data_IF_493192200202
#
_entry.id   IF_493192200202
#
_cell.length_a   1.000
_cell.length_b   1.000
_cell.length_c   1.000
_cell.angle_alpha   90.00
_cell.angle_beta   90.00
_cell.angle_gamma   90.00
#
_symmetry.space_group_name_H-M   'P 1'
#
loop_
_entity.id
_entity.type
_entity.pdbx_description
1 polymer ?
#
# COMPACT_ATOMS: atom_id res chain seq x y z
N UNK A 1 -22.98 12.44 4.36
CA UNK A 1 -22.34 12.19 3.54
C UNK A 1 -21.09 12.16 4.60
N UNK A 2 -20.46 11.02 4.77
CA UNK A 2 -18.78 10.72 5.29
C UNK A 2 -18.19 11.83 3.87
N UNK A 3 -17.77 12.62 4.52
CA UNK A 3 -16.74 13.53 3.48
C UNK A 3 -15.52 12.83 3.12
N UNK A 4 -15.57 12.18 2.20
CA UNK A 4 -14.01 11.51 1.81
C UNK A 4 -12.86 12.57 1.67
N UNK A 5 -11.62 12.43 3.20
CA UNK A 5 -10.53 13.01 2.88
C UNK A 5 -9.66 13.17 1.34
N UNK A 6 -10.15 13.59 0.39
CA UNK A 6 -9.52 12.94 -0.91
C UNK A 6 -8.26 13.79 -0.81
N UNK A 7 -8.08 14.77 -0.32
CA UNK A 7 -6.30 15.23 -0.12
C UNK A 7 -5.33 14.37 0.78
N UNK A 8 -5.67 13.83 1.79
CA UNK A 8 -5.38 12.36 2.61
C UNK A 8 -4.86 11.45 1.69
N UNK A 9 -6.11 11.03 1.00
CA UNK A 9 -5.73 9.83 0.17
C UNK A 9 -5.09 9.79 -1.13
N UNK A 10 -5.29 11.47 -1.37
CA UNK A 10 -3.91 11.49 -2.62
C UNK A 10 -2.53 10.96 -2.22
N UNK A 11 -2.14 11.95 -0.56
CA UNK A 11 -0.85 11.99 -0.33
C UNK A 11 -0.16 10.62 0.15
N UNK A 12 -1.10 9.71 0.58
CA UNK A 12 -1.21 8.47 0.84
C UNK A 12 -0.80 7.50 -0.17
N UNK A 13 -1.31 7.45 -1.44
CA UNK A 13 -1.26 6.97 -2.60
C UNK A 13 -0.11 7.41 -3.75
N UNK A 14 -0.07 8.56 -3.30
CA UNK A 14 1.46 9.23 -3.90
C UNK A 14 2.63 8.60 -3.14
N UNK A 15 2.84 8.32 -1.92
CA UNK A 15 4.08 7.55 -1.14
C UNK A 15 3.76 6.49 -0.95
N UNK A 16 2.84 5.80 -1.60
CA UNK A 16 2.58 4.09 -1.64
C UNK A 16 3.73 3.94 -2.82
N UNK A 17 4.38 2.39 -2.44
CA UNK A 17 5.10 1.61 -4.00
C UNK A 17 3.77 1.73 -4.58
N UNK A 18 4.00 1.85 -6.23
CA UNK A 18 3.23 2.13 -7.45
C UNK A 18 2.66 0.54 -7.45
N UNK A 19 1.29 0.17 -7.78
CA UNK A 19 0.97 -0.76 -8.08
C UNK A 19 0.77 -0.85 -9.59
N UNK A 20 0.33 -1.99 -10.04
CA UNK A 20 -0.17 -3.15 -9.26
C UNK A 20 0.81 -4.36 -8.87
N UNK A 21 0.39 -4.97 -7.33
CA UNK A 21 1.77 -5.75 -6.92
C UNK A 21 1.27 -7.35 -6.95
N UNK A 22 2.56 -8.12 -7.04
CA UNK A 22 2.34 -9.03 -6.89
C UNK A 22 3.03 -10.00 -6.01
N UNK A 23 2.49 -11.25 -6.14
CA UNK A 23 3.89 -12.05 -5.25
C UNK A 23 4.84 -13.04 -6.25
N UNK A 24 6.39 -12.70 -5.71
CA UNK A 24 7.04 -13.69 -6.46
C UNK A 24 7.82 -14.77 -5.27
N UNK A 25 8.67 -15.32 -6.02
CA UNK A 25 8.96 -16.67 -4.87
C UNK A 25 9.99 -17.23 -5.69
N UNK A 26 10.69 -18.05 -5.31
CA UNK A 26 11.65 -18.96 -6.19
C UNK A 26 11.77 -20.61 -5.15
N UNK A 27 10.82 -21.16 -5.03
CA UNK A 27 10.56 -22.67 -4.44
C UNK A 27 11.80 -23.09 -4.09
N UNK A 28 12.76 -23.24 -5.03
CA UNK A 28 14.30 -23.59 -4.59
C UNK A 28 15.33 -22.93 -3.64
N UNK A 29 14.99 -21.68 -3.85
CA UNK A 29 15.49 -20.76 -2.91
C UNK A 29 14.86 -19.97 -1.52
N UNK A 30 13.52 -20.70 -1.78
CA UNK A 30 12.63 -20.31 -0.55
C UNK A 30 12.56 -19.02 0.26
N UNK A 31 12.35 -18.37 -1.23
CA UNK A 31 12.48 -17.18 -1.17
C UNK A 31 11.23 -16.54 -1.19
N UNK A 32 10.42 -15.34 -0.91
CA UNK A 32 8.95 -14.32 -1.16
C UNK A 32 9.04 -13.60 -1.28
N UNK A 33 8.47 -12.55 -1.73
CA UNK A 33 8.32 -10.99 -1.85
C UNK A 33 7.29 -10.50 -2.28
N UNK A 34 6.75 -9.06 -2.17
CA UNK A 34 5.93 -8.40 -3.02
C UNK A 34 6.63 -7.60 -3.33
N UNK A 35 6.50 -7.05 -5.29
CA UNK A 35 7.01 -6.43 -5.75
C UNK A 35 5.89 -5.78 -6.87
N UNK A 36 6.18 -4.39 -7.63
CA UNK A 36 5.27 -4.10 -9.07
C UNK A 36 5.06 -5.23 -10.24
N UNK A 37 4.47 -5.44 -10.65
CA UNK A 37 4.20 -6.57 -12.08
C UNK A 37 4.97 -5.57 -12.81
N UNK A 38 4.80 -4.60 -13.29
CA UNK A 38 5.34 -3.81 -14.37
C UNK A 38 6.54 -2.39 -13.51
N UNK A 39 7.28 -2.29 -14.24
CA UNK A 39 8.53 -1.15 -13.69
C UNK A 39 9.57 -1.63 -13.59
N UNK A 40 10.24 -3.19 -13.77
CA UNK A 40 11.31 -3.90 -13.27
C UNK A 40 11.22 -3.89 -11.77
N UNK A 41 10.13 -4.75 -11.06
CA UNK A 41 10.36 -5.35 -9.82
C UNK A 41 10.54 -4.62 -8.73
N UNK A 42 10.12 -3.27 -8.67
CA UNK A 42 10.20 -2.39 -7.63
C UNK A 42 9.90 -3.16 -6.14
N UNK A 43 10.63 -3.67 -5.14
CA UNK A 43 10.08 -4.38 -4.14
C UNK A 43 9.31 -4.11 -3.41
N UNK A 44 8.16 -4.03 -2.65
CA UNK A 44 7.06 -3.70 -1.82
C UNK A 44 7.62 -3.95 -0.30
N UNK A 45 7.65 -5.31 -0.37
CA UNK A 45 8.27 -5.83 0.93
C UNK A 45 9.30 -7.46 0.61
N UNK A 46 10.11 -7.89 1.26
CA UNK A 46 10.88 -9.08 1.08
C UNK A 46 10.87 -10.09 2.40
N UNK A 47 11.69 -10.94 2.65
CA UNK A 47 11.77 -11.78 4.20
C UNK A 47 13.75 -12.24 4.47
N UNK A 48 14.11 -11.48 5.50
CA UNK A 48 15.35 -11.91 5.82
C UNK A 48 15.27 -12.76 7.24
N UNK A 49 16.07 -13.72 7.02
CA UNK A 49 16.90 -14.15 8.95
C UNK A 49 16.58 -13.14 9.99
N UNK A 50 15.73 -13.56 10.14
CA UNK A 50 15.87 -13.01 12.03
C UNK A 50 16.43 -13.68 13.04
N UNK A 51 17.83 -13.29 13.28
CA UNK A 51 18.39 -14.04 14.26
C UNK A 51 18.39 -15.89 13.51
N UNK A 52 18.07 -16.78 14.71
CA UNK A 52 17.97 -18.27 14.69
C UNK A 52 17.09 -18.99 14.26
N UNK A 53 15.89 -17.80 14.84
CA UNK A 53 14.49 -18.48 15.14
C UNK A 53 12.96 -18.08 14.52
N UNK A 54 13.72 -17.11 13.69
CA UNK A 54 12.48 -16.32 13.00
C UNK A 54 12.99 -15.72 11.33
N UNK A 55 11.90 -15.07 10.92
CA UNK A 55 11.94 -14.10 9.64
C UNK A 55 11.53 -12.86 9.73
N UNK A 56 12.10 -11.62 9.42
CA UNK A 56 11.61 -10.49 9.71
C UNK A 56 11.42 -10.15 8.11
N UNK A 57 10.22 -9.26 7.93
CA UNK A 57 10.43 -8.41 6.71
C UNK A 57 11.47 -7.33 6.37
N UNK A 58 11.76 -7.17 4.76
CA UNK A 58 12.27 -5.92 4.70
C UNK A 58 11.50 -4.96 4.11
N UNK A 59 11.30 -3.55 4.45
CA UNK A 59 10.82 -2.85 3.52
C UNK A 59 11.07 -1.93 2.81
N UNK A 60 10.66 -1.02 1.99
CA UNK A 60 11.01 -0.72 1.21
C UNK A 60 10.53 1.05 0.99
N UNK A 61 11.76 1.91 1.64
CA UNK A 61 11.54 3.10 2.34
C UNK A 61 12.48 3.95 1.01
N UNK A 62 11.68 4.90 0.47
CA UNK A 62 12.90 5.63 -0.02
C UNK A 62 13.63 5.18 -1.27
N UNK A 63 13.13 3.72 -1.71
CA UNK A 63 13.75 2.63 -3.05
C UNK A 63 15.08 2.23 -2.03
N UNK A 64 14.92 2.27 -0.69
CA UNK A 64 15.51 1.43 0.19
C UNK A 64 14.83 0.18 1.00
N UNK A 65 15.36 -0.94 0.85
CA UNK A 65 14.69 -2.28 1.33
C UNK A 65 15.30 -2.20 3.19
N UNK A 66 15.02 -1.51 4.02
CA UNK A 66 15.44 -1.95 5.45
C UNK A 66 14.89 -2.45 5.93
N UNK A 67 15.45 -3.04 7.28
CA UNK A 67 14.74 -3.95 7.98
C UNK A 67 13.61 -3.87 9.11
N UNK A 68 12.88 -4.59 9.82
CA UNK A 68 11.84 -4.49 10.74
C UNK A 68 13.01 -4.10 11.77
N UNK A 69 14.18 -4.69 12.24
CA UNK A 69 15.34 -4.22 13.40
C UNK A 69 15.58 -2.85 13.08
N UNK A 70 15.87 -2.42 11.96
CA UNK A 70 16.59 -1.34 12.03
C UNK A 70 15.12 0.19 12.19
N UNK A 71 13.78 -0.34 12.07
CA UNK A 71 12.84 0.31 11.67
C UNK A 71 11.88 0.50 13.15
N UNK A 72 12.15 -0.93 13.93
CA UNK A 72 11.82 -1.20 15.44
C UNK A 72 11.98 0.22 16.24
N UNK A 73 11.67 0.73 17.09
CA UNK A 73 11.34 1.28 18.45
C UNK A 73 11.04 0.78 19.51
N UNK A 74 11.80 0.23 20.46
CA UNK A 74 10.81 -0.24 21.96
C UNK A 74 10.68 -1.86 21.86
N UNK A 75 9.97 -2.61 22.20
CA UNK A 75 9.48 -4.12 23.01
C UNK A 75 8.52 -4.32 21.50
N UNK A 76 7.83 -3.25 22.15
CA UNK A 76 6.30 -3.24 21.21
C UNK A 76 6.34 -1.69 20.40
N UNK A 77 6.37 -2.06 18.94
CA UNK A 77 6.76 -0.96 18.36
C UNK A 77 5.06 -1.43 17.09
N UNK A 78 4.48 -0.01 16.73
CA UNK A 78 4.68 0.12 15.17
C UNK A 78 5.46 0.68 14.45
N UNK A 79 4.96 0.40 12.77
CA UNK A 79 6.33 0.83 11.76
C UNK A 79 5.29 1.90 11.01
N UNK A 80 6.16 2.76 10.76
CA UNK A 80 5.47 4.29 9.76
C UNK A 80 6.04 3.47 8.63
N UNK A 81 4.78 2.65 7.89
CA UNK A 81 5.00 2.21 6.87
C UNK A 81 4.41 3.05 5.79
N UNK A 82 4.85 3.65 4.70
CA UNK A 82 3.96 4.40 3.33
C UNK A 82 2.54 3.47 2.20
N UNK A 83 3.13 1.57 2.25
CA UNK A 83 2.00 1.21 1.76
C UNK A 83 1.17 0.62 2.99
N UNK A 84 1.26 0.53 4.03
CA UNK A 84 0.91 -0.13 4.77
C UNK A 84 -0.54 1.02 5.49
N UNK A 85 -0.13 2.10 5.59
CA UNK A 85 -0.94 3.91 6.03
C UNK A 85 -1.65 3.43 4.71
N UNK A 86 -1.25 3.58 3.08
CA UNK A 86 -2.15 3.49 1.92
C UNK A 86 -3.30 2.26 2.64
N UNK A 87 -2.81 1.16 2.56
CA UNK A 87 -3.62 -0.14 2.33
C UNK A 87 -4.66 0.32 3.64
N UNK A 88 -4.35 0.72 4.84
CA UNK A 88 -5.44 0.70 5.88
C UNK A 88 -6.30 2.10 5.71
N UNK A 89 -5.81 3.02 5.04
CA UNK A 89 -7.19 3.58 4.36
C UNK A 89 -7.43 3.38 3.40
N UNK A 90 -7.61 2.62 2.52
CA UNK A 90 -8.51 1.80 1.30
C UNK A 90 -9.49 1.12 1.79
N UNK A 91 -9.68 0.95 2.91
CA UNK A 91 -10.81 -0.03 3.77
C UNK A 91 -12.01 0.28 2.89
N UNK A 92 -12.99 -0.87 3.50
CA UNK A 92 -14.41 -1.14 2.57
C UNK A 92 -15.24 0.27 3.00
N UNK A 93 -15.19 1.06 3.71
CA UNK A 93 -15.88 2.24 4.07
C UNK A 93 -15.46 3.23 3.33
N UNK A 94 -14.25 3.61 3.13
CA UNK A 94 -13.62 5.00 1.86
C UNK A 94 -13.79 4.34 0.75
N UNK A 95 -13.98 2.78 -0.07
CA UNK A 95 -14.61 2.66 -1.41
C UNK A 95 -15.51 2.67 -1.62
N UNK A 96 -16.53 2.44 -0.95
CA UNK A 96 -17.91 2.48 -0.99
C UNK A 96 -18.31 4.29 -0.77
N UNK A 97 -17.43 4.96 -0.33
CA UNK A 97 -17.84 6.48 0.01
C UNK A 97 -17.42 7.19 -1.33
N UNK A 98 -16.11 6.65 -1.87
CA UNK A 98 -15.37 6.87 -3.30
C UNK A 98 -16.48 6.50 -4.35
N UNK A 99 -17.40 5.48 -4.20
CA UNK A 99 -17.82 5.05 -5.61
C UNK A 99 -19.55 5.39 -5.33
N UNK A 100 -20.18 5.62 -4.14
CA UNK A 100 -21.52 6.82 -4.31
C UNK A 100 -20.68 8.24 -4.71
N UNK A 101 -19.81 8.53 -4.63
CA UNK A 101 -19.28 10.23 -5.01
C UNK A 101 -19.54 10.30 -6.60
N UNK A 102 -18.51 9.12 -7.10
CA UNK A 102 -18.70 8.79 -8.56
C UNK A 102 -20.22 8.68 -9.01
N UNK A 103 -20.58 7.99 -8.57
CA UNK A 103 -22.15 7.83 -9.50
C UNK A 103 -22.70 9.23 -9.18
N UNK A 104 -23.01 9.53 -7.66
CA UNK A 104 -23.42 11.42 -7.79
C UNK A 104 -22.83 12.14 -9.05
N UNK A 105 -21.69 11.95 -9.02
CA UNK A 105 -21.06 13.21 -10.08
C UNK A 105 -21.34 12.88 -11.59
N UNK A 106 -21.51 11.33 -11.74
CA UNK A 106 -21.93 10.94 -13.20
C UNK A 106 -23.63 11.20 -13.47
N UNK A 107 -24.19 11.19 -12.63
CA UNK A 107 -25.56 12.05 -12.80
C UNK A 107 -25.75 13.48 -13.04
N UNK A 108 -24.89 13.90 -12.72
CA UNK A 108 -24.51 15.51 -13.04
C UNK A 108 -24.11 15.99 -13.96
N UNK A 109 -23.06 15.15 -14.63
CA UNK A 109 -22.64 15.32 -16.09
C UNK A 109 -23.81 14.98 -16.88
N UNK A 110 -24.55 13.90 -16.57
CA UNK A 110 -25.94 13.45 -17.80
C UNK A 110 -26.83 14.11 -17.34
N UNK A 111 -27.26 14.59 -16.66
CA UNK A 111 -28.03 16.26 -16.40
C UNK A 111 -27.91 17.13 -17.06
N UNK A 112 -26.26 17.64 -16.90
CA UNK A 112 -25.83 19.08 -17.04
C UNK A 112 -26.34 18.79 -18.87
N UNK A 113 -25.89 17.20 -19.57
CA UNK A 113 -25.87 17.68 -21.19
C UNK A 113 -26.83 17.58 -21.39
N UNK A 114 -28.09 16.94 -20.90
CA UNK A 114 -29.38 17.01 -21.01
C UNK A 114 -29.82 18.65 -21.17
N UNK A 115 -29.40 19.87 -21.11
CA UNK A 115 -29.91 20.80 -20.23
C UNK A 115 -29.23 21.97 -21.86
#
# INVERSE_FOLDING_TARGET
MSTVDTTRLRALAEAATPGPWDWYGNARMTDVYLATVRGGRNHVMDFVRWGMRSAQPRFNIGGIMRTVKELATGERFSIDHPDANYIAAMDPTTVLALLDEVERLRAQVEMSDAS
#
